data_IF_454742311605
#
_entry.id   IF_454742311605
#
_cell.length_a   1.000
_cell.length_b   1.000
_cell.length_c   1.000
_cell.angle_alpha   90.00
_cell.angle_beta   90.00
_cell.angle_gamma   90.00
#
_symmetry.space_group_name_H-M   'P 1'
#
loop_
_entity.id
_entity.type
_entity.pdbx_description
1 polymer ?
#
# COMPACT_ATOMS: atom_id res chain seq x y z
N UNK A 1 8.20 35.71 15.07
CA UNK A 1 7.26 34.06 15.31
C UNK A 1 8.42 33.64 14.11
N UNK A 2 8.87 32.43 15.09
CA UNK A 2 9.91 31.72 14.63
C UNK A 2 9.13 29.99 14.28
N UNK A 3 8.40 30.15 12.35
CA UNK A 3 8.08 28.75 12.36
C UNK A 3 8.69 27.84 13.07
N UNK A 4 8.32 27.22 13.99
CA UNK A 4 8.47 25.90 14.37
C UNK A 4 7.29 24.88 13.56
N UNK A 5 8.01 25.12 12.50
CA UNK A 5 7.68 23.18 11.78
C UNK A 5 8.62 21.91 12.67
N UNK A 6 7.49 21.82 13.93
CA UNK A 6 8.26 20.56 14.53
C UNK A 6 8.76 19.55 13.27
N UNK A 7 9.95 19.07 14.02
CA UNK A 7 10.60 17.76 12.68
C UNK A 7 9.84 16.58 13.00
N UNK A 8 8.38 16.49 12.50
CA UNK A 8 7.80 15.45 13.05
C UNK A 8 7.64 14.72 11.54
N UNK A 9 8.90 13.38 12.17
CA UNK A 9 8.25 12.24 11.43
C UNK A 9 8.01 11.55 11.09
N UNK A 10 6.69 11.94 9.97
CA UNK A 10 5.86 11.51 9.46
C UNK A 10 6.08 9.96 8.75
N UNK A 11 5.34 9.08 9.24
CA UNK A 11 5.56 7.36 8.38
C UNK A 11 5.39 7.47 6.83
N UNK A 12 5.85 6.74 6.05
CA UNK A 12 5.18 6.85 4.89
C UNK A 12 3.71 6.82 4.06
N UNK A 13 3.23 5.82 5.03
CA UNK A 13 1.52 5.43 5.42
C UNK A 13 0.76 6.82 5.78
N UNK A 14 1.21 7.66 6.34
CA UNK A 14 0.56 8.72 6.90
C UNK A 14 1.06 10.16 5.10
N UNK A 15 2.15 10.03 5.21
CA UNK A 15 2.72 10.96 3.74
C UNK A 15 1.38 10.47 2.52
N UNK A 16 1.35 9.13 2.36
CA UNK A 16 0.21 7.98 1.86
C UNK A 16 -1.23 8.29 1.57
N UNK A 17 -1.33 8.58 3.00
CA UNK A 17 -3.14 8.66 3.33
C UNK A 17 -3.14 10.48 3.35
N UNK A 18 -2.23 11.32 3.26
CA UNK A 18 -2.47 12.98 2.59
C UNK A 18 -2.28 13.27 1.57
N UNK A 19 -1.23 12.22 0.76
CA UNK A 19 -1.45 12.36 -0.81
C UNK A 19 -3.24 11.74 -1.15
N UNK A 20 -3.50 10.66 -0.97
CA UNK A 20 -4.72 10.11 -1.68
C UNK A 20 -5.63 10.55 -1.22
N UNK A 21 -5.60 11.24 -0.05
CA UNK A 21 -6.72 12.41 0.68
C UNK A 21 -6.94 13.20 -0.18
N UNK A 22 -5.72 14.46 -0.84
CA UNK A 22 -5.63 14.78 -1.67
C UNK A 22 -6.40 15.36 -3.15
N UNK A 23 -5.66 13.83 -3.70
CA UNK A 23 -6.35 13.47 -5.29
C UNK A 23 -7.31 12.78 -5.09
N UNK A 24 -8.07 11.89 -3.95
CA UNK A 24 -9.43 11.62 -3.69
C UNK A 24 -10.06 11.80 -2.65
N UNK A 25 -10.67 13.15 -2.52
CA UNK A 25 -11.09 13.60 -1.29
C UNK A 25 -12.70 13.01 -1.09
N UNK A 26 -12.86 11.66 -1.32
CA UNK A 26 -14.04 11.25 -0.88
C UNK A 26 -13.92 10.09 -0.72
N UNK A 27 -14.35 9.29 0.22
CA UNK A 27 -14.10 7.89 0.82
C UNK A 27 -12.95 7.40 0.73
N UNK A 28 -12.23 7.32 1.78
CA UNK A 28 -11.07 5.91 2.26
C UNK A 28 -11.54 4.53 1.62
N UNK A 29 -12.57 4.07 1.77
CA UNK A 29 -13.54 2.81 1.51
C UNK A 29 -13.45 2.56 -0.18
N UNK A 30 -12.95 3.43 -0.76
CA UNK A 30 -13.82 3.11 -2.29
C UNK A 30 -12.23 3.27 -3.42
N UNK A 31 -11.00 4.13 -2.72
CA UNK A 31 -9.72 3.56 -3.39
C UNK A 31 -9.58 2.47 -3.23
N UNK A 32 -8.63 2.05 -4.24
CA UNK A 32 -8.24 0.83 -4.37
C UNK A 32 -6.58 0.61 -4.41
N UNK A 33 -6.50 0.42 -3.46
CA UNK A 33 -4.72 0.05 -3.52
C UNK A 33 -3.66 -0.71 -3.44
N UNK A 34 -3.08 -1.20 -4.05
CA UNK A 34 -2.13 -1.86 -4.23
C UNK A 34 -0.54 -1.62 -3.40
N UNK A 35 -0.56 -2.73 -2.17
CA UNK A 35 0.94 -2.30 -1.27
C UNK A 35 1.68 -3.06 -2.03
N UNK A 36 2.68 -3.06 -2.60
CA UNK A 36 3.79 -3.45 -3.43
C UNK A 36 4.86 -4.27 -2.39
N UNK A 37 5.52 -4.97 -2.14
CA UNK A 37 6.18 -5.90 -1.34
C UNK A 37 5.43 -6.40 -0.07
N UNK A 38 4.03 -6.61 -0.21
CA UNK A 38 3.64 -6.44 1.32
C UNK A 38 4.13 -7.91 1.80
N UNK A 39 4.41 -8.18 3.61
CA UNK A 39 4.79 -8.94 3.99
C UNK A 39 3.66 -9.36 4.94
N UNK A 40 3.69 -9.00 6.59
CA UNK A 40 3.08 -9.41 7.78
C UNK A 40 1.74 -8.33 7.43
N UNK A 41 1.93 -7.54 6.59
CA UNK A 41 0.39 -6.04 6.95
C UNK A 41 0.66 -5.52 7.30
N UNK A 42 1.46 -5.05 7.68
CA UNK A 42 1.80 -4.08 8.60
C UNK A 42 1.29 -2.89 8.03
N UNK A 43 1.90 -1.86 7.02
CA UNK A 43 1.08 -1.44 6.09
C UNK A 43 -0.56 -1.12 5.64
N UNK A 44 -1.28 -2.70 5.27
CA UNK A 44 -2.62 -2.55 5.39
C UNK A 44 -2.97 -2.37 6.50
N UNK A 45 -2.61 -2.93 8.07
CA UNK A 45 -3.48 -2.92 8.58
C UNK A 45 -2.95 -1.03 9.36
N UNK A 46 -2.74 -0.59 9.21
CA UNK A 46 -2.63 1.11 9.42
C UNK A 46 -3.44 1.83 8.79
N UNK A 47 -3.74 1.05 6.99
CA UNK A 47 -4.42 1.67 6.05
C UNK A 47 -5.70 1.28 6.35
N UNK A 48 -6.10 0.30 7.00
CA UNK A 48 -7.29 -0.17 7.35
C UNK A 48 -7.88 0.83 8.53
N UNK A 49 -7.28 1.09 9.84
CA UNK A 49 -7.46 1.81 10.82
C UNK A 49 -7.58 3.20 10.35
N UNK A 50 -7.73 3.50 9.36
CA UNK A 50 -7.77 4.77 8.59
C UNK A 50 -9.19 4.71 8.08
N UNK A 51 -9.71 3.29 7.53
CA UNK A 51 -10.94 2.94 7.01
C UNK A 51 -10.68 2.99 5.60
N UNK A 52 -8.99 2.32 4.81
CA UNK A 52 -9.63 2.22 3.25
C UNK A 52 -9.56 0.42 3.57
N UNK A 53 -10.21 -0.18 2.72
CA UNK A 53 -10.62 -1.23 2.84
C UNK A 53 -10.39 -2.48 1.62
N UNK A 54 -10.41 -2.10 0.47
CA UNK A 54 -9.75 -2.16 -0.72
C UNK A 54 -8.13 -2.31 -1.28
N UNK A 55 -7.40 -3.29 -0.85
CA UNK A 55 -5.86 -3.28 -0.69
C UNK A 55 -5.84 -4.49 -0.64
N UNK A 56 -4.75 -4.75 -1.98
CA UNK A 56 -4.72 -5.73 -2.91
C UNK A 56 -3.01 -5.89 -1.79
N UNK A 57 -2.71 -6.93 -2.45
CA UNK A 57 -0.85 -7.26 -1.66
C UNK A 57 -0.14 -8.05 -3.13
N UNK A 58 0.77 -7.52 -3.21
CA UNK A 58 1.87 -8.10 -4.61
C UNK A 58 3.42 -8.38 -3.57
N UNK A 59 3.60 -9.31 -4.05
CA UNK A 59 4.98 -9.61 -3.47
C UNK A 59 5.72 -11.07 -4.70
N UNK A 60 6.87 -11.48 -4.41
CA UNK A 60 7.44 -12.30 -4.89
C UNK A 60 8.10 -12.96 -4.37
N UNK A 61 8.06 -13.14 -3.11
CA UNK A 61 7.77 -13.87 -2.05
C UNK A 61 6.77 -15.02 -1.42
N UNK A 62 7.12 -16.28 -1.43
CA UNK A 62 5.95 -17.13 -1.43
C UNK A 62 5.78 -16.96 0.34
N UNK A 63 6.81 -16.78 1.15
CA UNK A 63 6.89 -17.38 2.35
C UNK A 63 5.82 -15.60 2.94
N UNK A 64 6.35 -14.72 2.39
CA UNK A 64 5.37 -13.50 2.78
C UNK A 64 3.98 -13.15 2.24
N UNK A 65 3.66 -14.01 1.23
CA UNK A 65 2.17 -13.88 0.37
C UNK A 65 1.79 -14.89 1.44
N UNK A 66 2.00 -15.82 2.19
CA UNK A 66 1.61 -16.33 3.60
C UNK A 66 1.04 -16.10 4.36
N UNK A 67 2.07 -15.04 4.51
CA UNK A 67 1.76 -14.07 6.06
C UNK A 67 0.83 -13.23 5.46
N UNK A 68 0.90 -12.84 4.28
CA UNK A 68 -0.25 -11.47 3.99
C UNK A 68 -1.41 -12.45 4.30
N UNK A 69 -1.70 -13.75 2.96
CA UNK A 69 -3.05 -14.45 3.74
C UNK A 69 -3.27 -14.94 5.12
N UNK A 70 -2.26 -15.25 5.66
CA UNK A 70 -2.95 -15.42 7.03
C UNK A 70 -3.20 -14.07 8.14
N UNK A 71 -2.96 -12.65 7.85
CA UNK A 71 -3.50 -11.55 8.20
C UNK A 71 -4.81 -11.26 7.82
N UNK A 72 -4.63 -12.10 6.93
CA UNK A 72 -6.81 -11.51 6.64
C UNK A 72 -7.21 -10.01 6.56
N UNK A 73 -5.90 -9.32 6.19
CA UNK A 73 -6.04 -7.65 5.62
C UNK A 73 -6.27 -7.35 4.26
N UNK A 74 -5.34 -8.32 3.25
CA UNK A 74 -6.19 -8.02 1.85
C UNK A 74 -7.27 -8.82 1.06
N UNK A 75 -7.83 -7.93 0.27
CA UNK A 75 -8.73 -8.23 -0.68
C UNK A 75 -7.71 -9.47 -1.75
N UNK A 76 -6.95 -9.41 -2.12
CA UNK A 76 -6.32 -10.45 -3.09
C UNK A 76 -5.20 -10.02 -2.82
N UNK A 77 -4.00 -11.47 -3.75
CA UNK A 77 -2.91 -11.99 -3.12
C UNK A 77 -2.16 -12.25 -4.57
N UNK A 78 -1.39 -11.07 -5.06
CA UNK A 78 -0.53 -10.65 -6.47
C UNK A 78 0.92 -11.88 -6.34
N UNK A 79 1.01 -13.04 -6.40
CA UNK A 79 2.26 -13.40 -6.51
C UNK A 79 3.20 -13.01 -7.83
N UNK A 80 3.77 -12.20 -7.89
CA UNK A 80 4.58 -11.78 -9.16
C UNK A 80 5.40 -10.11 -8.95
N UNK A 81 6.28 -10.03 -9.50
CA UNK A 81 7.29 -9.37 -9.69
C UNK A 81 6.26 -7.64 -10.14
N UNK A 82 6.60 -6.51 -9.90
CA UNK A 82 6.23 -5.28 -10.23
C UNK A 82 7.63 -4.75 -11.04
N UNK A 83 7.23 -5.54 -12.67
CA UNK A 83 8.58 -4.71 -13.52
C UNK A 83 8.34 -3.81 -14.01
N UNK A 84 8.92 -3.13 -14.93
CA UNK A 84 8.92 -1.84 -15.88
C UNK A 84 7.76 -1.77 -16.73
N UNK A 85 7.52 -3.42 -17.34
CA UNK A 85 6.92 -3.60 -18.32
C UNK A 85 5.88 -4.17 -18.17
N UNK A 86 5.16 -4.23 -17.05
CA UNK A 86 4.07 -4.81 -16.34
C UNK A 86 2.55 -3.98 -16.67
N UNK A 87 1.90 -4.59 -17.30
CA UNK A 87 0.34 -3.96 -17.03
C UNK A 87 -0.35 -4.04 -16.20
N UNK A 88 0.07 -4.46 -14.57
CA UNK A 88 -0.52 -4.34 -13.16
C UNK A 88 -0.91 -3.03 -13.27
N UNK A 89 -0.48 -2.09 -12.98
CA UNK A 89 -1.02 -0.71 -13.18
C UNK A 89 -1.75 -0.21 -14.41
N UNK A 90 -1.54 -0.47 -15.54
CA UNK A 90 -1.93 -0.59 -17.12
C UNK A 90 -2.75 0.21 -17.34
N UNK A 91 -3.89 -0.75 -16.55
CA UNK A 91 -5.19 -0.71 -17.07
C UNK A 91 -5.93 0.50 -15.94
N UNK A 92 -5.81 1.24 -15.17
CA UNK A 92 -6.17 2.06 -14.07
C UNK A 92 -7.16 0.95 -13.05
N UNK A 93 -6.47 -0.53 -13.01
CA UNK A 93 -6.58 -0.90 -11.53
C UNK A 93 -7.03 -0.94 -10.34
N UNK A 94 -6.15 0.08 -10.21
CA UNK A 94 -5.12 0.51 -8.77
C UNK A 94 -5.90 2.55 -8.85
N UNK A 95 -5.97 2.99 -7.92
CA UNK A 95 -5.74 4.36 -7.59
C UNK A 95 -4.29 5.16 -6.94
N UNK A 96 -4.20 4.13 -6.11
CA UNK A 96 -2.86 4.56 -5.45
C UNK A 96 -2.21 3.20 -5.25
N UNK A 97 -0.52 3.21 -5.19
CA UNK A 97 0.39 2.26 -4.67
C UNK A 97 0.99 2.35 -3.31
N UNK A 98 1.52 1.47 -2.84
CA UNK A 98 2.36 1.93 -1.93
C UNK A 98 3.65 1.07 -1.61
N UNK A 99 4.65 1.25 -1.45
CA UNK A 99 5.62 0.39 -1.62
C UNK A 99 6.61 1.01 -0.25
N UNK A 100 6.53 0.29 1.02
CA UNK A 100 6.65 1.00 2.34
C UNK A 100 7.58 -0.35 2.89
N UNK A 101 7.23 -1.52 2.15
CA UNK A 101 8.12 -2.86 2.35
C UNK A 101 8.72 -3.79 1.10
N UNK A 102 9.57 -4.23 1.01
CA UNK A 102 10.13 -4.87 -0.19
C UNK A 102 10.55 -5.77 -0.17
N UNK A 103 10.78 -7.27 -1.33
CA UNK A 103 11.39 -8.33 -1.48
C UNK A 103 12.39 -7.81 -3.26
N UNK A 104 13.21 -7.91 -3.26
CA UNK A 104 14.06 -7.91 -4.80
C UNK A 104 14.50 -9.18 -4.61
N UNK A 105 13.73 -9.82 -6.19
CA UNK A 105 14.48 -10.98 -6.95
C UNK A 105 15.28 -10.57 -7.75
N UNK A 106 16.17 -11.28 -8.40
CA UNK A 106 17.45 -11.25 -9.27
C UNK A 106 16.44 -11.33 -10.99
#
# INVERSE_FOLDING_TARGET
MTDTRSNERFSCTEYFDAAVTDAFPKNRSSVRILDAGAGRGSTASYLRSLGYTNIDALTVSRERLDRAERSGLYRNLLFTALKAESTLCATGAFDAVICADGVFSR
#
